data_IF_010886051284
#
_entry.id   IF_010886051284
#
_cell.length_a   1.000
_cell.length_b   1.000
_cell.length_c   1.000
_cell.angle_alpha   90.00
_cell.angle_beta   90.00
_cell.angle_gamma   90.00
#
_symmetry.space_group_name_H-M   'P 1'
#
loop_
_entity.id
_entity.type
_entity.pdbx_description
1 polymer ?
#
# COMPACT_ATOMS: atom_id res chain seq x y z
N UNK A 1 9.32 23.07 -1.75
CA UNK A 1 8.46 22.74 -2.16
C UNK A 1 7.30 22.01 -1.59
N UNK A 2 5.95 22.59 -0.93
CA UNK A 2 4.99 22.22 0.14
C UNK A 2 4.68 20.66 -0.14
N UNK A 3 5.09 19.58 0.59
CA UNK A 3 4.64 18.52 0.54
C UNK A 3 3.42 18.20 0.60
N UNK A 4 2.42 18.51 0.89
CA UNK A 4 0.81 18.44 1.30
C UNK A 4 0.52 18.32 -0.29
N UNK A 5 1.16 18.78 -1.76
CA UNK A 5 0.54 19.19 -2.81
C UNK A 5 1.26 17.60 -3.76
N UNK A 6 2.37 17.26 -3.62
CA UNK A 6 3.04 16.10 -3.97
C UNK A 6 2.19 15.03 -3.82
N UNK A 7 1.33 14.88 -2.68
CA UNK A 7 0.91 13.71 -1.96
C UNK A 7 -0.64 13.29 -2.84
N UNK A 8 -1.51 14.66 -3.44
CA UNK A 8 -2.80 14.83 -3.76
C UNK A 8 -2.26 14.58 -5.08
N UNK A 9 -1.33 14.90 -5.93
CA UNK A 9 -0.94 14.46 -7.68
C UNK A 9 -0.95 13.36 -7.70
N UNK A 10 0.48 12.61 -6.94
CA UNK A 10 0.75 11.21 -6.55
C UNK A 10 -0.52 10.20 -6.58
N UNK A 11 -1.68 10.51 -5.85
CA UNK A 11 -3.19 9.74 -5.56
C UNK A 11 -3.44 8.97 -6.84
N UNK A 12 -2.99 9.87 -8.23
CA UNK A 12 -3.70 9.23 -9.95
C UNK A 12 -2.72 8.01 -10.24
N UNK A 13 -1.16 8.03 -9.49
CA UNK A 13 -0.29 7.59 -10.42
C UNK A 13 -0.71 5.84 -10.08
N UNK A 14 -0.25 5.01 -10.99
CA UNK A 14 -0.18 3.68 -10.92
C UNK A 14 0.57 2.95 -10.01
N UNK A 15 0.34 1.89 -9.08
CA UNK A 15 0.93 0.84 -8.19
C UNK A 15 2.11 0.61 -8.92
N UNK A 16 2.96 0.45 -8.47
CA UNK A 16 4.31 -0.71 -9.06
C UNK A 16 4.14 -1.70 -9.73
N UNK A 17 4.19 -2.44 -10.93
CA UNK A 17 4.02 -3.61 -11.19
C UNK A 17 4.28 -4.62 -10.82
N UNK A 18 5.08 -4.60 -9.56
CA UNK A 18 5.39 -5.86 -8.97
C UNK A 18 5.34 -5.85 -7.34
N UNK A 19 4.18 -4.88 -6.87
CA UNK A 19 3.24 -5.16 -5.99
C UNK A 19 2.76 -6.39 -5.75
N UNK A 20 3.05 -7.48 -4.61
CA UNK A 20 2.22 -8.43 -4.51
C UNK A 20 1.67 -8.11 -3.15
N UNK A 21 0.50 -9.05 -2.93
CA UNK A 21 -0.04 -9.25 -1.35
C UNK A 21 -1.77 -8.87 -1.09
N UNK A 22 -1.66 -8.42 0.05
CA UNK A 22 -3.18 -7.64 -0.16
C UNK A 22 -3.23 -6.98 1.49
N UNK A 23 -4.48 -6.17 2.01
CA UNK A 23 -4.25 -5.25 3.32
C UNK A 23 -4.91 -6.80 4.16
N UNK A 24 -3.73 -6.97 5.20
CA UNK A 24 -3.69 -7.95 6.18
C UNK A 24 -4.90 -7.23 7.52
N UNK A 25 -4.97 -5.68 7.61
CA UNK A 25 -5.49 -5.40 8.81
C UNK A 25 -4.28 -4.82 9.80
N UNK A 26 -3.53 -4.76 9.56
CA UNK A 26 -2.39 -4.23 10.46
C UNK A 26 -2.57 -2.89 10.94
N UNK A 27 -2.73 -1.82 10.28
CA UNK A 27 -3.03 -0.72 10.65
C UNK A 27 -2.37 0.25 10.81
N UNK A 28 -0.57 0.04 10.32
CA UNK A 28 0.08 0.70 10.09
C UNK A 28 0.04 1.77 9.28
N UNK A 29 -0.63 1.66 7.80
CA UNK A 29 -0.53 2.68 6.93
C UNK A 29 -1.95 3.27 7.18
N UNK A 30 -2.66 3.35 8.41
CA UNK A 30 -4.18 3.89 8.74
C UNK A 30 -3.18 5.06 10.00
N UNK A 31 -2.24 4.59 10.36
CA UNK A 31 -1.33 5.51 11.40
C UNK A 31 -0.11 6.79 11.08
N UNK A 32 -0.08 6.08 9.46
CA UNK A 32 0.89 7.34 8.73
C UNK A 32 -0.09 8.56 7.99
N UNK A 33 0.90 10.11 8.31
CA UNK A 33 1.62 10.45 9.12
C UNK A 33 0.40 10.39 10.12
N UNK A 34 -0.96 10.69 10.65
CA UNK A 34 -1.61 10.90 11.38
C UNK A 34 -2.73 10.00 11.31
N UNK A 35 -3.34 9.73 12.71
CA UNK A 35 -3.86 8.88 12.81
C UNK A 35 -5.61 8.90 12.26
N UNK A 36 -5.50 8.08 11.32
CA UNK A 36 -7.05 8.34 10.28
C UNK A 36 -8.17 7.97 11.26
N UNK A 37 -8.74 8.79 11.01
CA UNK A 37 -10.14 8.93 11.80
C UNK A 37 -11.70 7.82 11.70
N UNK A 38 -11.15 7.03 10.96
CA UNK A 38 -11.77 6.33 10.25
C UNK A 38 -11.14 4.52 10.55
N UNK A 39 -10.03 4.74 11.32
CA UNK A 39 -9.26 3.42 12.32
C UNK A 39 -10.05 3.16 13.06
N UNK A 40 -10.83 2.06 13.36
CA UNK A 40 -11.36 1.37 14.26
C UNK A 40 -10.78 -0.19 15.06
N UNK A 41 -11.10 -0.44 16.37
CA UNK A 41 -10.19 -1.28 16.72
C UNK A 41 -11.74 -2.46 17.14
N UNK A 42 -11.43 -3.62 16.61
CA UNK A 42 -12.43 -4.60 17.33
C UNK A 42 -12.07 -5.71 18.49
N UNK A 43 -12.96 -5.99 18.98
CA UNK A 43 -12.65 -6.71 20.13
C UNK A 43 -11.56 -7.29 20.43
N UNK A 44 -11.53 -8.13 19.39
CA UNK A 44 -9.91 -8.92 19.74
C UNK A 44 -8.43 -8.06 19.66
N UNK A 45 -8.96 -6.83 19.40
CA UNK A 45 -7.52 -5.96 19.13
C UNK A 45 -7.30 -6.29 17.77
N UNK A 46 -7.87 -6.59 16.83
CA UNK A 46 -7.64 -6.01 15.30
C UNK A 46 -8.34 -4.69 14.74
N UNK A 47 -6.86 -4.29 13.69
CA UNK A 47 -7.60 -2.84 13.37
C UNK A 47 -8.32 -3.26 12.21
N UNK A 48 -9.10 -2.22 12.07
CA UNK A 48 -10.74 -2.21 11.10
C UNK A 48 -10.45 -1.01 10.62
N UNK A 49 -11.50 -0.70 9.14
CA UNK A 49 -11.33 0.38 8.24
C UNK A 49 -12.60 0.75 8.20
N UNK A 50 -13.49 1.43 8.98
CA UNK A 50 -15.05 1.73 8.79
C UNK A 50 -15.38 1.90 7.26
N UNK A 51 -14.96 2.50 6.67
CA UNK A 51 -15.01 2.87 5.24
C UNK A 51 -14.07 2.33 4.39
N UNK A 52 -13.49 1.24 4.39
CA UNK A 52 -12.71 0.10 3.89
C UNK A 52 -13.48 -0.16 2.26
N UNK A 53 -14.61 0.00 2.04
CA UNK A 53 -15.36 0.12 0.81
C UNK A 53 -15.20 1.25 0.02
N UNK A 54 -15.04 2.35 0.73
CA UNK A 54 -15.38 3.60 0.16
C UNK A 54 -13.36 4.30 0.37
N UNK A 55 -12.67 3.54 0.36
CA UNK A 55 -11.08 3.81 0.70
C UNK A 55 -10.85 5.16 0.10
N UNK A 56 -10.15 5.91 0.14
CA UNK A 56 -9.31 7.04 -0.83
C UNK A 56 -8.41 6.28 -1.65
N UNK A 57 -8.36 6.29 -2.75
CA UNK A 57 -6.92 6.05 -3.86
C UNK A 57 -5.60 6.03 -3.26
N UNK A 58 -5.38 7.07 -2.03
CA UNK A 58 -4.27 7.07 -1.61
C UNK A 58 -4.14 5.26 -0.65
N UNK A 59 -5.58 5.20 -0.02
CA UNK A 59 -5.47 4.20 1.05
C UNK A 59 -5.64 2.85 0.28
N UNK A 60 -5.98 2.81 -0.76
CA UNK A 60 -6.03 1.27 -2.00
C UNK A 60 -5.21 1.22 -2.58
N UNK A 61 -3.94 2.21 -2.65
CA UNK A 61 -2.82 1.83 -3.54
C UNK A 61 -1.45 2.11 -2.84
N UNK A 62 -1.63 2.31 -1.46
CA UNK A 62 -0.72 1.98 -0.38
C UNK A 62 -0.43 0.60 -0.42
N UNK A 63 1.12 0.47 -0.17
CA UNK A 63 2.11 0.90 -0.07
C UNK A 63 2.58 0.88 -2.10
N UNK A 64 2.83 2.25 -2.46
CA UNK A 64 2.51 2.40 -4.18
C UNK A 64 3.55 2.09 -4.64
N UNK A 65 4.61 2.05 -3.70
CA UNK A 65 6.67 1.59 -4.22
C UNK A 65 7.29 0.93 -2.99
N UNK A 66 8.37 0.48 -2.79
CA UNK A 66 9.00 -0.11 -2.13
C UNK A 66 9.26 1.00 -1.23
N UNK A 67 9.72 2.23 -1.26
CA UNK A 67 10.48 3.17 -0.31
C UNK A 67 9.21 3.39 0.68
N UNK A 68 7.88 3.39 0.27
CA UNK A 68 6.75 3.75 0.52
C UNK A 68 6.43 2.19 1.95
N UNK A 69 6.65 1.22 1.42
CA UNK A 69 6.43 0.40 2.07
C UNK A 69 7.64 0.19 3.37
N UNK A 70 8.64 0.48 3.46
CA UNK A 70 10.02 0.79 4.06
C UNK A 70 9.39 1.75 5.70
N UNK A 71 8.03 2.60 5.31
CA UNK A 71 7.62 3.23 6.02
C UNK A 71 6.20 2.71 7.30
N UNK A 72 6.44 1.31 6.85
CA UNK A 72 5.58 0.47 7.80
C UNK A 72 6.06 -0.67 7.63
N UNK A 73 7.61 -1.20 7.41
CA UNK A 73 8.09 -2.06 7.54
C UNK A 73 8.06 -3.08 8.82
N UNK A 74 8.05 -4.49 8.94
CA UNK A 74 7.82 -5.22 9.79
C UNK A 74 5.91 -5.15 10.17
N UNK A 75 5.45 -4.54 9.98
CA UNK A 75 3.82 -4.49 10.19
C UNK A 75 3.19 -4.86 9.09
N UNK A 76 3.08 -4.44 7.47
CA UNK A 76 3.15 -4.28 6.88
C UNK A 76 2.65 -5.83 5.90
N UNK A 77 1.96 -6.25 5.60
CA UNK A 77 2.23 -7.65 4.48
C UNK A 77 2.21 -7.51 3.31
N UNK A 78 2.13 -6.35 2.51
CA UNK A 78 3.00 -6.22 1.17
C UNK A 78 3.87 -6.17 0.92
N UNK A 79 4.77 -6.80 0.05
CA UNK A 79 5.62 -7.02 -0.24
C UNK A 79 5.92 -6.70 -1.77
N UNK A 80 7.58 -6.56 -2.73
CA UNK A 80 7.34 -5.70 -3.56
C UNK A 80 8.61 -7.00 -4.74
N UNK A 81 8.04 -7.62 -5.46
CA UNK A 81 9.24 -8.39 -5.97
C UNK A 81 10.24 -6.97 -6.92
N UNK A 82 11.64 -8.08 -6.78
CA UNK A 82 12.81 -7.20 -7.83
C UNK A 82 12.44 -8.14 -9.11
N UNK A 83 11.94 -7.84 -10.15
CA UNK A 83 11.84 -8.57 -11.85
C UNK A 83 13.54 -8.79 -11.63
N UNK A 84 14.06 -10.35 -11.61
CA UNK A 84 15.38 -10.45 -11.59
C UNK A 84 15.92 -10.25 -13.31
N UNK A 85 16.69 -9.87 -13.73
CA UNK A 85 17.20 -9.11 -14.74
C UNK A 85 16.84 -10.42 -16.18
N UNK A 86 17.44 -11.63 -15.45
CA UNK A 86 17.18 -13.08 -15.95
C UNK A 86 15.54 -13.19 -16.59
N UNK A 87 14.86 -12.51 -16.73
CA UNK A 87 13.10 -12.32 -17.28
C UNK A 87 12.76 -11.65 -17.87
N UNK A 88 13.70 -10.37 -18.10
CA UNK A 88 13.62 -8.98 -19.09
C UNK A 88 14.06 -9.71 -20.51
N UNK A 89 12.86 -10.68 -21.75
CA UNK A 89 13.06 -11.24 -22.65
C UNK A 89 12.26 -12.09 -23.00
N UNK A 90 11.97 -13.31 -21.84
CA UNK A 90 11.32 -14.63 -22.08
C UNK A 90 9.81 -14.37 -22.00
N UNK A 91 9.23 -14.00 -23.61
CA UNK A 91 7.82 -14.32 -23.20
C UNK A 91 7.02 -15.25 -22.58
N UNK A 92 6.35 -15.30 -21.84
CA UNK A 92 5.36 -16.63 -20.99
C UNK A 92 4.79 -16.62 -21.95
N UNK A 93 5.22 -18.31 -22.41
CA UNK A 93 4.13 -18.58 -23.55
C UNK A 93 2.75 -19.05 -22.67
N UNK A 94 1.52 -18.42 -22.96
CA UNK A 94 0.12 -19.13 -22.51
C UNK A 94 0.26 -20.40 -22.87
N UNK A 95 0.07 -21.72 -22.10
CA UNK A 95 -0.29 -22.29 -21.99
C UNK A 95 -1.88 -22.84 -21.97
#
# INVERSE_FOLDING_TARGET
MSSKFVRTITSILPVHKNRTGSCSGCGACCKLPVRCVFLTTDNDGLFRCSIYKYRPPNCRKFPRTPSQLKLVEGECTYTFTSISPDRIGKAIPRG
#
